data_IF_413465228587
#
_entry.id   IF_413465228587
#
_cell.length_a   1.000
_cell.length_b   1.000
_cell.length_c   1.000
_cell.angle_alpha   90.00
_cell.angle_beta   90.00
_cell.angle_gamma   90.00
#
_symmetry.space_group_name_H-M   'P 1'
#
loop_
_entity.id
_entity.type
_entity.pdbx_description
1 polymer ?
#
# COMPACT_ATOMS: atom_id res chain seq x y z
N UNK A 1 8.89 -11.41 2.60
CA UNK A 1 9.17 -10.44 4.05
C UNK A 1 10.56 -10.27 4.86
N UNK A 2 10.49 -9.35 5.62
CA UNK A 2 11.61 -8.86 6.68
C UNK A 2 11.66 -9.94 7.70
N UNK A 3 13.08 -10.00 8.35
CA UNK A 3 13.01 -10.93 9.61
C UNK A 3 12.50 -10.39 10.58
N UNK A 4 11.49 -11.48 11.35
CA UNK A 4 11.23 -10.83 12.77
C UNK A 4 11.94 -11.06 13.70
N UNK A 5 12.34 -9.90 14.48
CA UNK A 5 13.37 -9.83 15.59
C UNK A 5 12.57 -9.34 16.43
N UNK A 6 13.20 -9.21 17.89
CA UNK A 6 12.74 -8.72 19.37
C UNK A 6 12.35 -7.17 19.25
N UNK A 7 11.29 -6.39 19.19
CA UNK A 7 11.47 -5.07 19.67
C UNK A 7 12.06 -4.55 20.67
N UNK A 8 12.01 -2.76 20.69
CA UNK A 8 12.11 -2.37 21.71
C UNK A 8 11.03 -2.07 22.96
N UNK A 9 10.03 -2.69 22.72
CA UNK A 9 8.61 -2.64 23.35
C UNK A 9 8.09 -3.62 23.65
N UNK A 10 9.12 -4.94 23.56
CA UNK A 10 8.84 -6.03 24.20
C UNK A 10 7.75 -6.82 23.04
N UNK A 11 7.56 -6.18 21.99
CA UNK A 11 6.55 -7.07 21.40
C UNK A 11 7.53 -7.46 20.04
N UNK A 12 7.37 -8.07 18.87
CA UNK A 12 7.64 -8.36 17.50
C UNK A 12 7.79 -7.38 16.83
N UNK A 13 9.02 -7.00 16.09
CA UNK A 13 9.32 -5.88 15.19
C UNK A 13 10.18 -6.62 13.75
N UNK A 14 9.85 -5.78 13.32
CA UNK A 14 10.79 -6.19 11.87
C UNK A 14 12.12 -5.59 10.96
N UNK A 15 12.89 -6.05 10.51
CA UNK A 15 14.06 -5.60 10.39
C UNK A 15 14.03 -5.29 8.85
N UNK A 16 14.17 -3.83 7.92
CA UNK A 16 13.78 -3.31 7.32
C UNK A 16 15.26 -2.50 6.11
N UNK A 17 15.71 -1.52 5.24
CA UNK A 17 16.17 -1.38 4.97
C UNK A 17 15.55 -0.14 5.05
N UNK A 18 16.65 0.99 4.87
CA UNK A 18 16.80 2.50 5.17
C UNK A 18 15.61 3.17 3.67
N UNK A 19 14.94 2.49 2.72
CA UNK A 19 13.89 2.89 2.11
C UNK A 19 12.78 3.13 2.78
N UNK A 20 12.47 2.18 3.84
CA UNK A 20 11.29 2.22 4.52
C UNK A 20 11.15 3.25 5.21
N UNK A 21 11.87 4.22 5.65
CA UNK A 21 11.46 5.76 6.07
C UNK A 21 10.67 6.66 4.86
N UNK A 22 11.74 6.84 4.05
CA UNK A 22 11.21 7.34 2.78
C UNK A 22 9.65 7.05 2.50
N UNK A 23 9.41 5.65 2.20
CA UNK A 23 7.98 5.06 2.19
C UNK A 23 7.21 5.45 3.17
N UNK A 24 7.45 5.64 4.38
CA UNK A 24 6.22 6.19 5.54
C UNK A 24 6.63 7.36 5.41
N UNK A 25 7.67 8.27 5.18
CA UNK A 25 7.38 9.82 5.15
C UNK A 25 6.17 9.93 3.94
N UNK A 26 6.17 9.50 3.11
CA UNK A 26 5.15 9.81 1.38
C UNK A 26 3.83 9.20 1.99
N UNK A 27 3.85 8.20 3.20
CA UNK A 27 2.39 7.89 3.32
C UNK A 27 2.14 8.77 4.02
N UNK A 28 2.34 9.09 4.90
CA UNK A 28 2.22 10.31 6.01
C UNK A 28 1.81 11.81 5.75
N UNK A 29 2.70 12.50 4.68
CA UNK A 29 2.42 13.41 4.02
C UNK A 29 1.09 13.38 3.20
N UNK A 30 0.72 12.30 2.46
CA UNK A 30 -1.07 12.30 2.32
C UNK A 30 -1.79 11.86 2.65
N UNK A 31 -1.52 11.29 4.69
CA UNK A 31 -2.26 11.20 5.19
C UNK A 31 -2.36 12.56 5.76
N UNK A 32 -1.39 13.56 6.26
CA UNK A 32 -1.36 14.99 6.51
C UNK A 32 -1.80 16.02 5.67
N UNK A 33 -1.81 15.68 4.05
CA UNK A 33 -2.27 17.05 2.81
C UNK A 33 -3.77 16.42 3.25
N UNK A 34 -4.34 15.50 3.37
CA UNK A 34 -5.43 14.84 3.13
C UNK A 34 -6.69 15.28 4.22
N UNK A 35 -6.13 15.52 5.03
CA UNK A 35 -6.61 15.83 6.48
C UNK A 35 -8.13 16.36 6.43
N UNK A 36 -7.99 17.24 5.55
CA UNK A 36 -9.04 18.67 5.40
C UNK A 36 -10.52 17.89 4.64
N UNK A 37 -10.07 17.05 3.70
CA UNK A 37 -11.06 16.40 3.49
C UNK A 37 -11.62 14.75 4.45
N UNK A 38 -10.60 14.37 5.05
CA UNK A 38 -11.24 13.28 6.30
C UNK A 38 -11.73 14.32 7.11
N UNK A 39 -11.38 15.19 7.84
CA UNK A 39 -12.25 16.26 8.84
C UNK A 39 -14.11 15.93 8.49
N UNK A 40 -14.39 16.05 7.30
CA UNK A 40 -15.62 16.29 6.83
C UNK A 40 -16.18 14.87 7.00
N UNK A 41 -15.79 13.63 7.45
CA UNK A 41 -16.56 12.31 7.57
C UNK A 41 -16.25 12.21 9.13
N UNK A 42 -16.07 13.34 9.29
CA UNK A 42 -15.96 12.62 10.99
C UNK A 42 -16.73 13.43 12.16
N UNK A 43 -17.32 13.14 12.88
CA UNK A 43 -18.12 13.56 13.81
C UNK A 43 -19.59 12.54 14.44
N UNK A 44 -20.28 13.28 15.14
CA UNK A 44 -21.66 12.46 15.29
C UNK A 44 -22.76 12.82 13.55
N UNK A 45 -22.96 11.54 13.44
CA UNK A 45 -23.88 10.91 12.54
C UNK A 45 -23.11 11.38 10.97
N UNK A 46 -22.03 11.16 11.30
CA UNK A 46 -21.16 11.16 9.70
C UNK A 46 -20.78 9.57 9.64
N UNK A 47 -20.39 9.42 8.06
CA UNK A 47 -19.91 7.97 7.89
C UNK A 47 -18.56 7.11 8.35
N UNK A 48 -17.98 8.25 9.10
CA UNK A 48 -16.48 8.21 9.18
C UNK A 48 -15.91 8.11 8.25
N UNK A 49 -14.11 7.73 8.63
CA UNK A 49 -13.10 7.55 7.66
C UNK A 49 -12.66 6.76 8.37
N UNK A 50 -11.79 5.63 7.20
CA UNK A 50 -11.06 4.30 7.16
C UNK A 50 -10.04 4.26 6.92
N UNK A 51 -8.91 3.68 7.86
CA UNK A 51 -7.87 3.55 7.00
C UNK A 51 -7.48 2.07 6.87
N UNK A 52 -6.78 1.67 5.94
CA UNK A 52 -7.20 0.07 5.58
C UNK A 52 -5.26 -0.81 5.04
N UNK A 53 -5.32 -1.62 5.66
CA UNK A 53 -3.68 -1.79 5.24
C UNK A 53 -3.72 -3.22 5.85
N UNK A 54 -3.43 -3.99 4.58
CA UNK A 54 -3.59 -5.87 4.22
C UNK A 54 -2.43 -6.27 4.82
N UNK A 55 -1.04 -5.70 4.49
CA UNK A 55 -0.17 -5.84 5.12
C UNK A 55 0.51 -5.22 5.91
N UNK A 56 0.17 -5.03 6.76
CA UNK A 56 0.26 -4.16 8.03
C UNK A 56 1.72 -4.53 8.81
N UNK A 57 2.63 -5.67 8.48
CA UNK A 57 3.53 -6.33 9.23
C UNK A 57 3.28 -6.30 11.11
N UNK A 58 4.61 -6.02 11.61
CA UNK A 58 4.70 -6.14 13.03
C UNK A 58 4.04 -4.25 13.54
N UNK A 59 3.85 -3.77 12.51
CA UNK A 59 3.81 -1.85 13.18
C UNK A 59 5.06 -1.26 13.67
N UNK A 60 6.02 -2.15 14.06
CA UNK A 60 7.67 -1.36 14.55
C UNK A 60 8.45 -2.08 13.55
N UNK A 61 9.38 -1.49 13.67
CA UNK A 61 10.59 -1.51 12.40
C UNK A 61 11.74 -1.35 13.28
N UNK A 62 13.34 -2.02 12.69
CA UNK A 62 14.24 -1.91 12.91
C UNK A 62 15.21 -1.89 11.25
N UNK A 63 15.86 -0.21 11.44
CA UNK A 63 16.75 -0.15 10.42
C UNK A 63 17.96 -0.59 10.00
N UNK A 64 17.75 -1.43 9.35
CA UNK A 64 19.04 -2.47 9.41
C UNK A 64 20.82 -1.82 9.62
N UNK A 65 20.51 -0.60 8.69
CA UNK A 65 21.70 -0.42 8.41
C UNK A 65 22.29 0.72 9.90
N UNK A 66 21.60 1.16 10.19
CA UNK A 66 21.37 2.88 11.14
C UNK A 66 21.40 2.16 12.84
N UNK A 67 20.76 0.91 12.76
CA UNK A 67 20.09 0.18 13.82
C UNK A 67 18.79 1.03 14.72
N UNK A 68 18.46 2.01 13.60
CA UNK A 68 16.90 2.57 14.25
C UNK A 68 15.82 2.04 14.82
N UNK A 69 15.46 2.87 15.26
CA UNK A 69 14.04 2.06 15.89
C UNK A 69 12.82 3.00 14.86
N UNK A 70 12.13 2.47 14.17
CA UNK A 70 10.84 3.31 13.57
C UNK A 70 9.49 2.83 13.78
N UNK A 71 8.70 4.04 13.50
CA UNK A 71 6.92 2.77 13.44
C UNK A 71 6.67 2.49 12.31
N UNK A 72 6.03 0.93 12.17
CA UNK A 72 5.86 0.39 10.87
C UNK A 72 4.59 1.21 10.34
N UNK A 73 4.43 1.61 8.85
CA UNK A 73 3.45 1.96 8.27
C UNK A 73 2.30 2.05 8.96
N UNK A 74 1.56 0.74 9.54
CA UNK A 74 0.30 1.41 9.93
C UNK A 74 0.05 2.37 11.53
N UNK A 75 1.41 2.36 12.27
CA UNK A 75 1.10 2.80 13.76
C UNK A 75 1.75 4.36 13.25
N UNK A 76 2.61 4.39 12.00
CA UNK A 76 2.77 6.04 11.39
C UNK A 76 1.69 6.83 11.17
N UNK A 77 0.70 5.78 10.18
CA UNK A 77 -0.18 6.18 9.87
C UNK A 77 -1.33 6.86 10.57
N UNK A 78 -1.56 5.82 11.48
CA UNK A 78 -2.06 6.40 12.96
C UNK A 78 -1.94 7.52 13.57
N UNK A 79 -0.41 7.58 14.09
CA UNK A 79 -0.17 8.88 15.06
C UNK A 79 -0.61 9.90 14.03
N UNK A 80 0.08 10.00 12.92
CA UNK A 80 0.20 11.41 11.37
C UNK A 80 -1.47 11.75 11.69
N UNK A 81 -2.57 10.85 11.64
CA UNK A 81 -3.90 11.40 11.52
C UNK A 81 -4.37 11.86 13.01
N UNK A 82 -3.82 11.62 14.15
CA UNK A 82 -4.51 11.88 15.58
C UNK A 82 -3.68 13.21 15.52
N UNK A 83 -2.68 13.39 15.04
CA UNK A 83 -2.00 14.32 15.48
C UNK A 83 -2.34 15.66 14.35
N UNK A 84 -2.62 15.12 13.53
CA UNK A 84 -3.38 15.80 12.28
C UNK A 84 -4.94 16.30 12.88
N UNK A 85 -5.38 15.96 14.14
CA UNK A 85 -6.39 16.64 14.28
C UNK A 85 -7.58 15.67 13.44
N UNK A 86 -7.43 15.03 12.55
CA UNK A 86 -8.25 14.19 11.86
C UNK A 86 -8.17 12.65 11.75
N UNK A 87 -8.38 11.75 13.33
CA UNK A 87 -8.12 10.48 13.30
C UNK A 87 -9.32 9.74 12.39
N UNK A 88 -8.16 8.94 11.55
CA UNK A 88 -9.15 8.26 11.17
C UNK A 88 -10.32 7.15 12.51
N UNK A 89 -11.54 7.10 11.88
CA UNK A 89 -12.75 6.33 12.81
C UNK A 89 -12.37 4.83 12.59
N UNK A 90 -11.78 4.52 12.51
CA UNK A 90 -11.57 2.85 12.18
C UNK A 90 -10.13 2.52 11.24
N UNK A 91 -9.16 1.67 12.13
CA UNK A 91 -8.10 1.11 10.97
C UNK A 91 -8.25 -0.53 11.13
N UNK A 92 -8.48 -0.79 10.11
CA UNK A 92 -8.29 -2.18 9.59
C UNK A 92 -6.75 -2.57 9.16
N UNK A 93 -6.67 -3.89 9.63
CA UNK A 93 -5.47 -4.28 9.56
C UNK A 93 -5.51 -5.73 9.35
N UNK A 94 -4.69 -6.28 7.97
CA UNK A 94 -4.71 -7.76 7.96
C UNK A 94 -3.35 -8.28 7.67
N UNK A 95 -2.78 -9.19 8.81
CA UNK A 95 -1.30 -9.76 7.66
C UNK A 95 -1.13 -11.48 7.64
N UNK A 96 -1.03 -12.14 6.85
CA UNK A 96 -1.13 -13.42 7.00
C UNK A 96 -0.46 -14.05 8.01
N UNK A 97 0.27 -13.34 8.43
CA UNK A 97 1.58 -13.94 9.67
C UNK A 97 1.11 -13.36 11.13
N UNK A 98 -0.52 -14.04 11.41
CA UNK A 98 -0.34 -13.98 12.47
C UNK A 98 -0.10 -12.68 13.69
N UNK A 99 1.27 -13.67 14.01
CA UNK A 99 1.93 -12.68 15.14
C UNK A 99 2.47 -11.59 14.60
N UNK A 100 2.48 -11.14 13.39
CA UNK A 100 2.93 -9.51 12.98
C UNK A 100 1.44 -9.12 13.48
N UNK A 101 0.60 -9.18 13.19
CA UNK A 101 -0.86 -8.44 12.89
C UNK A 101 -1.55 -8.45 14.58
N UNK A 102 -1.20 -9.21 15.33
CA UNK A 102 -1.52 -8.91 16.63
C UNK A 102 -0.37 -7.88 17.18
N UNK A 103 0.86 -7.93 16.83
CA UNK A 103 1.69 -7.51 17.15
C UNK A 103 1.67 -5.76 17.26
N UNK A 104 1.07 -5.52 15.89
CA UNK A 104 0.59 -4.09 15.03
C UNK A 104 -0.73 -3.83 15.92
N UNK A 105 -1.57 -4.55 16.40
CA UNK A 105 -3.05 -4.78 16.68
C UNK A 105 -2.50 -4.02 18.24
N UNK A 106 -1.88 -5.00 18.97
CA UNK A 106 -1.68 -4.32 20.44
C UNK A 106 -0.60 -2.99 20.12
N UNK A 107 -0.15 -2.62 19.69
CA UNK A 107 0.41 -0.98 19.44
C UNK A 107 -0.33 -0.07 18.94
N UNK A 108 -1.34 -0.44 17.72
CA UNK A 108 -2.49 0.39 17.65
C UNK A 108 -3.48 0.64 18.86
N UNK A 109 -3.68 -0.95 19.73
CA UNK A 109 -4.40 -0.25 20.96
C UNK A 109 -4.15 0.23 22.26
N UNK A 110 -2.74 0.11 22.29
CA UNK A 110 -2.01 1.38 23.10
C UNK A 110 -2.14 3.02 23.00
N UNK A 111 -2.14 2.99 21.40
CA UNK A 111 -2.21 4.22 21.14
C UNK A 111 -3.69 4.84 20.92
N UNK A 112 -4.22 3.67 21.59
CA UNK A 112 -6.09 4.81 21.68
C UNK A 112 -6.73 4.16 19.74
N UNK A 113 -5.88 3.49 18.96
CA UNK A 113 -6.50 3.42 17.62
C UNK A 113 -7.87 2.48 17.67
N UNK A 114 -8.61 2.55 16.97
CA UNK A 114 -10.26 2.17 16.81
C UNK A 114 -9.72 0.55 15.68
N UNK A 115 -8.76 -0.07 16.15
CA UNK A 115 -8.37 -1.15 15.60
C UNK A 115 -9.72 -2.14 15.48
N UNK A 116 -9.38 -2.42 14.16
CA UNK A 116 -10.44 -3.84 13.58
C UNK A 116 -9.45 -5.06 12.89
N UNK A 117 -9.18 -6.08 13.71
CA UNK A 117 -8.34 -7.33 12.89
C UNK A 117 -8.81 -7.98 11.58
N UNK A 118 -8.90 -8.47 10.85
CA UNK A 118 -9.18 -9.06 9.56
C UNK A 118 -8.30 -10.40 9.26
N UNK A 119 -8.50 -11.58 9.13
CA UNK A 119 -7.80 -13.29 9.09
C UNK A 119 -7.72 -13.36 8.09
N UNK A 120 -6.89 -13.85 7.37
CA UNK A 120 -6.51 -15.05 6.36
C UNK A 120 -5.57 -14.03 5.65
N UNK A 121 -5.45 -14.36 4.07
CA UNK A 121 -4.50 -13.83 3.03
C UNK A 121 -5.23 -12.59 2.61
N UNK A 122 -4.18 -11.50 1.73
CA UNK A 122 -4.76 -10.37 1.29
C UNK A 122 -6.09 -10.14 0.51
N UNK A 123 -6.77 -11.32 -0.27
CA UNK A 123 -7.92 -11.17 -0.64
C UNK A 123 -8.97 -11.13 0.21
N UNK A 124 -9.16 -11.85 0.86
CA UNK A 124 -9.96 -12.46 1.99
C UNK A 124 -10.43 -11.59 3.36
N UNK A 125 -9.10 -10.77 3.35
CA UNK A 125 -8.97 -9.61 4.52
C UNK A 125 -9.76 -8.18 3.36
N UNK A 126 -9.60 -8.21 2.36
CA UNK A 126 -10.19 -6.84 1.83
C UNK A 126 -11.93 -7.54 1.51
N UNK A 127 -11.98 -8.70 1.61
CA UNK A 127 -13.56 -9.45 1.40
C UNK A 127 -14.60 -8.58 2.76
N UNK A 128 -13.91 -9.36 3.57
CA UNK A 128 -14.12 -9.00 4.96
C UNK A 128 -14.45 -7.05 5.51
N UNK A 129 -12.98 -6.78 4.99
CA UNK A 129 -13.04 -5.23 5.38
C UNK A 129 -14.35 -4.67 4.34
N UNK A 130 -14.53 -4.92 3.26
CA UNK A 130 -15.27 -4.40 2.28
C UNK A 130 -16.93 -4.62 2.86
N UNK A 131 -17.31 -5.97 3.84
CA UNK A 131 -18.36 -6.49 4.11
C UNK A 131 -18.95 -5.48 5.27
N UNK A 132 -17.71 -4.83 6.08
CA UNK A 132 -17.40 -4.76 7.39
C UNK A 132 -17.73 -2.58 7.38
N UNK A 133 -17.28 -2.22 6.42
CA UNK A 133 -16.93 -1.14 6.30
C UNK A 133 -18.47 -0.31 5.85
N UNK A 134 -18.23 0.99 6.88
CA UNK A 134 -19.40 2.08 6.30
C UNK A 134 -19.30 2.71 4.47
N UNK A 135 -20.65 1.84 4.02
CA UNK A 135 -20.01 1.93 2.26
C UNK A 135 -19.94 3.40 1.99
N UNK A 136 -20.49 4.32 3.21
CA UNK A 136 -20.40 5.71 2.48
C UNK A 136 -19.22 6.82 3.24
N UNK A 137 -18.44 6.01 3.80
CA UNK A 137 -17.79 6.39 4.11
C UNK A 137 -16.44 6.80 3.91
N UNK A 138 -15.62 7.65 4.18
CA UNK A 138 -14.27 7.74 2.91
C UNK A 138 -12.86 6.82 3.76
N UNK A 139 -12.55 5.91 2.31
CA UNK A 139 -11.67 4.89 2.98
C UNK A 139 -10.16 5.63 1.89
N UNK A 140 -9.30 4.86 2.91
CA UNK A 140 -7.60 4.70 2.47
C UNK A 140 -6.88 3.81 2.62
N UNK A 141 -6.80 2.95 1.81
CA UNK A 141 -5.67 1.51 1.45
C UNK A 141 -4.74 1.85 1.55
N UNK A 142 -3.65 1.15 1.88
CA UNK A 142 -2.64 1.36 1.51
C UNK A 142 -2.11 0.03 1.80
N UNK A 143 -1.63 -0.35 0.33
CA UNK A 143 -0.77 -1.63 -0.26
C UNK A 143 0.09 -1.95 -0.90
N UNK A 144 0.59 -2.51 0.56
CA UNK A 144 2.36 -2.71 0.66
C UNK A 144 2.90 -3.76 0.66
N UNK A 145 2.25 -5.06 -0.74
CA UNK A 145 3.10 -6.11 -0.48
C UNK A 145 4.53 -6.63 -0.86
N UNK A 146 4.92 -7.37 0.02
CA UNK A 146 6.09 -7.86 -0.05
C UNK A 146 6.77 -8.40 -1.58
N UNK A 147 5.44 -8.80 -2.19
CA UNK A 147 6.25 -9.08 -3.70
C UNK A 147 5.30 -8.70 -4.36
N UNK A 148 4.99 -8.70 -5.77
CA UNK A 148 4.03 -8.80 -6.98
C UNK A 148 3.31 -9.83 -6.66
N UNK A 149 3.57 -10.93 -6.41
CA UNK A 149 1.94 -11.76 -6.31
C UNK A 149 1.10 -12.04 -5.17
N UNK A 150 1.75 -11.03 -4.12
CA UNK A 150 0.68 -10.64 -3.17
C UNK A 150 -0.17 -9.84 -3.53
N UNK A 151 0.38 -8.60 -4.40
CA UNK A 151 -0.60 -7.60 -4.98
C UNK A 151 -1.67 -8.24 -5.98
N UNK A 152 -2.39 -9.10 -5.43
CA UNK A 152 -3.23 -9.96 -6.20
C UNK A 152 -4.15 -8.74 -6.81
N UNK A 153 -4.81 -9.23 -7.91
CA UNK A 153 -6.11 -8.11 -8.65
C UNK A 153 -6.65 -7.74 -7.96
N UNK A 154 -7.27 -9.02 -7.25
CA UNK A 154 -8.55 -9.50 -6.56
C UNK A 154 -8.72 -8.63 -5.43
N UNK A 155 -7.64 -7.92 -4.61
CA UNK A 155 -7.82 -6.98 -3.66
C UNK A 155 -8.24 -5.77 -4.13
N UNK A 156 -7.55 -5.10 -5.32
CA UNK A 156 -8.13 -3.76 -6.07
C UNK A 156 -9.61 -4.03 -6.67
N UNK A 157 -10.15 -5.20 -7.20
CA UNK A 157 -11.77 -5.09 -7.31
C UNK A 157 -12.28 -5.14 -6.29
N UNK A 158 -12.37 -5.68 -5.11
CA UNK A 158 -13.06 -5.81 -4.02
C UNK A 158 -13.14 -4.33 -3.45
N UNK A 159 -11.60 -3.33 -3.28
CA UNK A 159 -11.34 -2.37 -2.78
C UNK A 159 -12.48 -1.46 -3.70
N UNK A 160 -12.44 -1.36 -4.76
CA UNK A 160 -12.78 -0.88 -6.05
C UNK A 160 -14.48 -0.78 -5.82
N UNK A 161 -14.88 -1.36 -4.95
CA UNK A 161 -16.11 -1.56 -4.81
C UNK A 161 -16.64 -0.14 -4.06
N UNK A 162 -16.53 0.38 -3.03
CA UNK A 162 -16.08 1.42 -2.07
C UNK A 162 -16.40 2.48 -2.86
N UNK A 163 -17.88 3.34 -2.43
CA UNK A 163 -17.67 4.48 -3.35
C UNK A 163 -16.79 5.84 -3.42
N UNK A 164 -15.95 5.95 -2.12
CA UNK A 164 -15.04 6.69 -1.87
C UNK A 164 -13.56 5.84 -1.44
N UNK A 165 -12.82 5.26 -2.13
CA UNK A 165 -11.60 4.70 -2.08
C UNK A 165 -10.80 5.67 -2.88
N UNK A 166 -9.56 5.86 -1.88
CA UNK A 166 -7.76 6.04 -2.12
C UNK A 166 -7.28 5.03 -1.77
N UNK A 167 -6.28 5.04 -2.88
CA UNK A 167 -5.33 3.43 -2.74
C UNK A 167 -3.67 3.65 -2.66
N UNK A 168 -3.00 3.87 -1.94
CA UNK A 168 -1.83 4.03 -2.28
C UNK A 168 -1.17 2.40 -2.30
N UNK A 169 -0.58 3.04 -3.53
CA UNK A 169 0.23 1.47 -3.83
C UNK A 169 1.76 0.72 -4.33
N UNK A 170 2.24 -0.21 -3.33
CA UNK A 170 3.44 0.03 -3.80
C UNK A 170 3.85 -1.21 -4.97
N UNK A 171 4.03 -1.00 -5.71
CA UNK A 171 4.69 -1.91 -6.78
C UNK A 171 6.26 -2.32 -6.51
N UNK A 172 6.51 -3.92 -6.59
CA UNK A 172 7.62 -4.23 -6.52
C UNK A 172 8.37 -4.10 -7.89
N UNK A 173 9.47 -3.18 -8.37
CA UNK A 173 9.64 -3.08 -9.32
C UNK A 173 11.05 -4.22 -9.37
N UNK A 174 12.13 -4.51 -8.44
CA UNK A 174 12.74 -5.50 -8.12
C UNK A 174 12.64 -7.08 -8.15
N UNK A 175 11.11 -7.20 -8.50
CA UNK A 175 10.48 -8.64 -8.69
C UNK A 175 10.30 -7.99 -10.25
N UNK A 176 9.19 -7.41 -10.51
CA UNK A 176 9.12 -7.47 -11.80
C UNK A 176 10.82 -7.46 -13.36
N UNK A 177 11.84 -6.83 -12.36
CA UNK A 177 12.92 -6.93 -12.87
C UNK A 177 13.71 -8.26 -12.63
N UNK A 178 13.55 -9.32 -11.98
CA UNK A 178 13.81 -10.11 -11.69
C UNK A 178 13.67 -11.51 -11.93
N UNK A 179 12.09 -11.05 -12.21
CA UNK A 179 11.39 -12.49 -12.59
C UNK A 179 10.66 -12.53 -13.57
N UNK A 180 10.43 -11.17 -14.70
CA UNK A 180 9.47 -11.51 -15.47
C UNK A 180 9.40 -12.34 -16.18
N UNK A 181 11.05 -12.99 -16.97
CA UNK A 181 11.03 -14.04 -17.75
C UNK A 181 10.07 -15.11 -16.95
N UNK A 182 10.44 -15.26 -16.05
CA UNK A 182 10.46 -16.65 -15.15
C UNK A 182 8.68 -16.77 -15.16
N UNK A 183 8.03 -15.39 -15.03
CA UNK A 183 6.71 -15.24 -14.72
C UNK A 183 5.54 -15.16 -16.59
N UNK A 184 6.41 -15.03 -17.27
CA UNK A 184 6.23 -14.99 -18.56
C UNK A 184 6.06 -16.19 -19.22
N UNK A 185 6.96 -17.44 -18.93
CA UNK A 185 6.99 -18.22 -19.27
C UNK A 185 6.56 -19.85 -18.39
N UNK A 186 5.95 -19.23 -17.02
CA UNK A 186 5.11 -20.01 -15.73
C UNK A 186 4.00 -19.84 -15.15
N UNK A 187 2.73 -21.19 -16.05
CA UNK A 187 1.73 -20.84 -15.91
C UNK A 187 1.18 -20.74 -14.48
N UNK A 188 0.08 -19.85 -13.97
CA UNK A 188 -0.19 -19.81 -12.94
C UNK A 188 1.30 -19.00 -11.87
N UNK A 189 1.60 -17.80 -13.17
CA UNK A 189 2.53 -16.79 -12.34
C UNK A 189 2.13 -15.35 -11.11
N UNK A 190 2.87 -14.68 -10.83
CA UNK A 190 2.79 -13.70 -10.21
C UNK A 190 2.03 -12.84 -11.23
N UNK A 191 2.21 -12.24 -12.73
CA UNK A 191 1.91 -11.81 -13.33
C UNK A 191 0.00 -11.92 -13.96
N UNK A 192 -0.30 -13.52 -13.50
CA UNK A 192 -2.00 -13.74 -13.09
C UNK A 192 -2.52 -13.81 -12.45
N UNK A 193 -1.74 -13.41 -11.26
CA UNK A 193 -2.07 -13.05 -9.97
C UNK A 193 -2.56 -11.51 -10.07
N UNK A 194 -1.41 -10.44 -10.45
CA UNK A 194 -1.24 -9.15 -10.46
C UNK A 194 -2.32 -8.25 -11.40
N UNK A 195 -1.92 -8.97 -12.63
CA UNK A 195 -2.81 -8.53 -13.91
C UNK A 195 -3.61 -9.57 -15.18
N UNK A 196 -4.53 -10.07 -14.41
CA UNK A 196 -5.09 -11.63 -14.89
C UNK A 196 -5.89 -11.09 -16.35
N UNK A 197 -5.29 -12.02 -17.42
CA UNK A 197 -5.84 -11.80 -18.81
C UNK A 197 -4.58 -11.55 -19.21
N UNK A 198 -3.27 -10.81 -19.16
CA UNK A 198 -2.46 -10.34 -19.45
C UNK A 198 -2.05 -11.04 -20.78
N UNK A 199 -1.86 -12.65 -20.86
CA UNK A 199 -1.36 -13.28 -21.55
C UNK A 199 -1.98 -12.91 -23.31
N UNK A 200 -3.36 -12.24 -23.06
CA UNK A 200 -3.84 -12.03 -24.17
C UNK A 200 -3.93 -11.57 -25.41
N UNK A 201 -2.99 -9.80 -24.70
CA UNK A 201 -2.79 -8.44 -24.70
C UNK A 201 -1.19 -8.07 -24.94
N UNK A 202 -0.07 -9.40 -24.23
CA UNK A 202 0.70 -8.79 -24.40
C UNK A 202 2.14 -9.61 -24.93
N UNK A 203 2.92 -9.66 -26.08
CA UNK A 203 3.49 -10.13 -26.45
C UNK A 203 4.43 -11.10 -25.37
N UNK A 204 4.68 -12.39 -25.29
CA UNK A 204 6.09 -12.97 -24.81
C UNK A 204 7.11 -12.93 -25.12
N UNK A 205 7.04 -12.96 -26.82
CA UNK A 205 8.12 -13.03 -27.31
C UNK A 205 8.87 -11.27 -27.57
N UNK A 206 9.57 -10.84 -26.98
CA UNK A 206 9.86 -9.00 -26.35
C UNK A 206 10.93 -9.04 -25.57
N UNK A 207 12.37 -8.13 -25.64
CA UNK A 207 13.01 -7.51 -24.94
C UNK A 207 12.28 -7.50 -23.47
N UNK A 208 13.11 -8.15 -22.36
CA UNK A 208 12.51 -8.17 -20.81
C UNK A 208 11.70 -7.21 -20.42
N UNK A 209 12.59 -5.93 -20.94
CA UNK A 209 12.26 -4.39 -20.37
C UNK A 209 10.94 -3.85 -21.30
N UNK A 210 10.30 -4.17 -22.11
CA UNK A 210 9.11 -4.07 -23.00
C UNK A 210 7.99 -5.00 -22.22
N UNK A 211 8.24 -6.07 -22.29
CA UNK A 211 7.33 -6.91 -21.62
C UNK A 211 7.22 -6.21 -20.22
N UNK A 212 7.64 -6.17 -19.39
CA UNK A 212 7.49 -5.76 -18.04
C UNK A 212 6.76 -4.33 -17.92
N UNK A 213 7.08 -3.59 -19.31
CA UNK A 213 6.43 -2.17 -19.66
C UNK A 213 5.02 -2.74 -19.51
N UNK A 214 4.87 -3.04 -20.76
CA UNK A 214 3.21 -3.90 -21.37
C UNK A 214 2.83 -4.38 -20.14
N UNK A 215 2.66 -5.44 -19.59
CA UNK A 215 2.50 -6.13 -18.21
C UNK A 215 1.89 -4.87 -17.35
N UNK A 216 2.94 -4.10 -16.86
CA UNK A 216 2.22 -3.17 -16.10
C UNK A 216 1.28 -1.70 -16.51
N UNK A 217 1.58 -1.86 -17.71
CA UNK A 217 -0.02 -0.69 -18.25
C UNK A 217 -0.94 -0.93 -18.52
N UNK A 218 -0.92 -2.71 -19.04
CA UNK A 218 -2.14 -3.61 -18.89
C UNK A 218 -2.84 -3.48 -17.58
N UNK A 219 -2.27 -3.74 -16.67
CA UNK A 219 -2.94 -3.74 -14.49
C UNK A 219 -2.91 -2.31 -14.91
N UNK A 220 -2.26 -1.42 -15.20
CA UNK A 220 -3.25 0.36 -15.54
C UNK A 220 -4.51 0.73 -15.49
N UNK A 221 -4.37 0.02 -17.28
CA UNK A 221 -5.64 -0.34 -17.95
C UNK A 221 -6.42 -0.95 -17.05
N UNK A 222 -6.46 -1.94 -16.42
CA UNK A 222 -7.43 -2.96 -15.79
C UNK A 222 -7.99 -2.03 -14.67
N UNK A 223 -7.22 -1.50 -14.21
CA UNK A 223 -7.21 -0.94 -12.69
C UNK A 223 -8.25 0.20 -12.86
N UNK A 224 -7.74 1.01 -14.23
CA UNK A 224 -8.55 2.27 -15.24
C UNK A 224 -10.14 1.65 -15.18
N UNK A 225 -10.14 0.83 -15.73
CA UNK A 225 -11.43 -0.05 -16.06
C UNK A 225 -12.08 -0.32 -15.11
N UNK A 226 -11.87 -0.28 -13.68
CA UNK A 226 -12.57 -0.20 -12.29
C UNK A 226 -13.18 1.07 -11.77
N UNK A 227 -12.90 1.80 -12.94
CA UNK A 227 -13.59 3.14 -12.63
C UNK A 227 -12.82 4.03 -11.25
N UNK A 228 -11.64 3.31 -10.99
CA UNK A 228 -10.24 3.48 -10.08
C UNK A 228 -9.25 4.14 -10.93
N UNK A 229 -8.84 5.48 -10.98
CA UNK A 229 -7.51 5.91 -11.69
C UNK A 229 -5.98 5.82 -11.44
N UNK A 230 -5.27 4.89 -11.75
CA UNK A 230 -3.89 5.33 -11.60
C UNK A 230 -3.06 6.33 -11.47
N UNK A 231 -2.41 7.04 -10.45
CA UNK A 231 -1.60 8.88 -10.90
C UNK A 231 -0.54 8.26 -11.90
N UNK A 232 -0.54 9.05 -12.49
CA UNK A 232 0.71 9.15 -13.26
C UNK A 232 1.82 9.76 -13.06
N UNK A 233 1.95 10.48 -11.80
CA UNK A 233 2.84 10.74 -11.01
C UNK A 233 3.45 9.33 -10.22
N UNK A 234 4.49 8.90 -9.80
CA UNK A 234 4.67 7.63 -9.67
C UNK A 234 6.01 7.75 -8.49
N UNK A 235 6.52 7.26 -7.46
CA UNK A 235 7.70 7.54 -6.85
C UNK A 235 8.65 6.31 -6.90
N UNK A 236 9.63 6.45 -7.38
CA UNK A 236 10.69 5.46 -7.31
C UNK A 236 11.37 5.25 -5.86
N UNK A 237 11.04 4.41 -5.05
CA UNK A 237 12.12 3.85 -3.78
C UNK A 237 13.26 2.94 -4.57
N UNK A 238 14.39 3.75 -3.29
CA UNK A 238 15.49 2.75 -4.02
C UNK A 238 16.27 2.30 -3.04
N UNK A 239 17.42 1.43 -3.11
CA UNK A 239 18.04 0.71 -2.10
C UNK A 239 19.39 1.45 -2.08
N UNK A 240 20.06 0.75 -1.76
CA UNK A 240 21.77 1.17 -1.20
C UNK A 240 22.42 1.38 -2.59
N UNK A 241 23.31 2.24 -3.62
CA UNK A 241 23.37 2.67 -4.79
C UNK A 241 22.77 2.84 -5.81
N UNK A 242 21.29 3.46 -5.28
CA UNK A 242 19.91 3.82 -6.16
C UNK A 242 19.61 2.48 -7.00
N UNK A 243 19.46 1.65 -6.40
CA UNK A 243 18.88 0.73 -6.64
C UNK A 243 17.34 0.35 -6.81
N UNK A 244 16.55 0.34 -8.04
CA UNK A 244 15.22 0.58 -8.23
C UNK A 244 14.88 -0.25 -7.53
N UNK A 245 13.70 -0.56 -5.97
CA UNK A 245 13.12 -1.02 -5.21
C UNK A 245 11.75 -1.40 -5.60
N UNK A 246 11.04 0.06 -5.56
CA UNK A 246 9.33 -0.16 -5.68
C UNK A 246 8.89 1.00 -6.15
N UNK A 247 7.70 1.29 -6.77
CA UNK A 247 7.04 2.14 -7.01
C UNK A 247 6.22 2.51 -5.71
N UNK A 248 5.92 3.73 -5.54
CA UNK A 248 4.20 4.18 -4.98
C UNK A 248 3.45 4.92 -6.32
N UNK A 249 2.48 4.57 -6.03
CA UNK A 249 1.24 5.42 -7.25
C UNK A 249 -0.21 5.52 -5.82
N UNK A 250 -0.90 6.38 -6.27
CA UNK A 250 -2.11 6.53 -6.10
C UNK A 250 -2.58 6.19 -6.94
N UNK A 251 -4.10 5.38 -6.62
CA UNK A 251 -4.95 4.71 -7.52
C UNK A 251 -6.24 5.35 -6.90
N UNK A 252 -6.96 6.21 -7.45
CA UNK A 252 -8.58 7.07 -6.81
C UNK A 252 -9.55 7.03 -7.72
N UNK A 253 -10.82 7.44 -7.46
CA UNK A 253 -11.99 7.18 -8.03
C UNK A 253 -12.46 9.04 -8.09
N UNK A 254 -11.64 9.86 -7.65
CA UNK A 254 -11.79 11.78 -7.59
C UNK A 254 -10.74 11.92 -7.88
N UNK A 255 -10.79 13.41 -9.09
CA UNK A 255 -9.20 13.70 -8.66
C UNK A 255 -8.26 14.50 -7.69
N UNK A 256 -9.10 14.96 -6.77
CA UNK A 256 -8.94 15.32 -5.42
C UNK A 256 -7.96 14.38 -4.60
N UNK A 257 -7.75 13.29 -4.29
CA UNK A 257 -6.53 12.15 -4.01
C UNK A 257 -5.40 12.82 -5.03
N UNK A 258 -5.19 12.67 -6.34
CA UNK A 258 -3.81 12.50 -7.34
C UNK A 258 -3.47 14.34 -7.00
N UNK A 259 -4.49 15.10 -6.84
CA UNK A 259 -3.69 16.26 -6.37
C UNK A 259 -2.83 16.45 -4.96
N UNK A 260 -3.54 15.88 -4.34
CA UNK A 260 -2.90 15.50 -2.59
C UNK A 260 -1.85 15.07 -3.35
N UNK A 261 -1.60 13.47 -4.05
CA UNK A 261 -0.25 13.17 -4.07
C UNK A 261 0.80 13.63 -4.61
N UNK A 262 0.40 14.15 -5.91
CA UNK A 262 1.31 15.38 -6.86
C UNK A 262 1.74 16.19 -5.47
N UNK A 263 1.30 16.79 -4.71
CA UNK A 263 1.97 17.41 -3.36
C UNK A 263 2.74 16.58 -2.54
N UNK A 264 2.44 15.79 -2.23
CA UNK A 264 3.36 15.00 -0.89
C UNK A 264 4.11 14.36 -1.62
N UNK A 265 4.03 13.54 -3.12
CA UNK A 265 5.28 13.04 -3.95
C UNK A 265 5.99 14.23 -4.90
N UNK A 266 5.83 15.29 -4.45
CA UNK A 266 6.95 16.31 -4.72
C UNK A 266 7.62 16.32 -4.03
N UNK A 267 9.04 16.15 -3.60
CA UNK A 267 10.53 16.40 -2.55
C UNK A 267 10.94 16.73 -3.50
N UNK A 268 11.36 18.15 -3.61
CA UNK A 268 12.40 18.47 -3.71
C UNK A 268 13.80 17.81 -4.73
N UNK A 269 14.33 17.39 -5.55
CA UNK A 269 15.58 16.95 -6.02
C UNK A 269 15.71 15.51 -6.93
N UNK A 270 13.93 15.14 -7.09
CA UNK A 270 13.21 13.44 -8.02
C UNK A 270 13.18 14.27 -9.46
N UNK A 271 13.72 14.13 -10.59
CA UNK A 271 13.16 14.10 -11.48
C UNK A 271 12.20 13.02 -12.11
N UNK A 272 10.98 13.51 -12.78
CA UNK A 272 9.81 12.60 -13.30
C UNK A 272 10.95 11.88 -14.24
N UNK A 273 10.56 10.66 -13.77
CA UNK A 273 11.20 8.84 -14.28
C UNK A 273 9.91 9.06 -15.22
N UNK A 274 10.90 9.33 -16.89
CA UNK A 274 10.47 8.91 -18.22
C UNK A 274 10.43 7.32 -18.28
N UNK A 275 9.28 6.94 -18.64
CA UNK A 275 9.74 5.51 -19.04
C UNK A 275 10.18 5.09 -20.74
#
# INVERSE_FOLDING_TARGET
MGKLIDGDDGLPAEEVGEWAKEKHDYLCRYIDISRGARAKYLGNGKAGATYIDLFCGPGRCRVRDTGEWIDGGVVAAWKESRDGGAPFSQVYIGDLDTQRREAAANRLRQLGAPVVEVDGGAVQSAQQVFAKVNRYGLHFAFLDPFDLAALNFDIIVTLSQLTRIDMLVHISQMDLQRNAVSYATTEESAFDLFAPGWREKVAVVQAQQTLRRQVFQYWRDKVAGLGVWPSTDMRLLTGRNNQPLYWLLMAAKHPLPHKFWATASNVEGQGKLDF
#
